data_IF_274104930462
#
_entry.id   IF_274104930462
#
_cell.length_a   1.000
_cell.length_b   1.000
_cell.length_c   1.000
_cell.angle_alpha   90.00
_cell.angle_beta   90.00
_cell.angle_gamma   90.00
#
_symmetry.space_group_name_H-M   'P 1'
#
loop_
_entity.id
_entity.type
_entity.pdbx_description
1 polymer ?
#
# COMPACT_ATOMS: atom_id res chain seq x y z
N UNK A 1 5.81 -32.45 -2.15
CA UNK A 1 5.34 -32.44 -3.96
C UNK A 1 4.46 -31.71 -4.54
N UNK A 2 4.64 -31.14 -6.02
CA UNK A 2 3.90 -30.50 -6.65
C UNK A 2 2.70 -30.27 -6.36
N UNK A 3 2.37 -29.51 -6.54
CA UNK A 3 1.88 -28.29 -7.88
C UNK A 3 1.38 -26.89 -7.74
N UNK A 4 2.44 -26.35 -8.19
CA UNK A 4 2.24 -25.07 -8.63
C UNK A 4 0.92 -25.07 -9.82
N UNK A 5 -0.15 -24.70 -9.41
CA UNK A 5 -1.85 -24.36 -10.21
C UNK A 5 -1.35 -23.15 -9.95
N UNK A 6 -0.84 -22.75 -10.74
CA UNK A 6 -1.04 -20.79 -11.28
C UNK A 6 -2.14 -21.12 -12.72
N UNK A 7 -3.70 -20.91 -11.89
CA UNK A 7 -4.24 -20.66 -12.85
C UNK A 7 -4.87 -19.13 -11.89
N UNK A 8 -4.18 -17.88 -12.82
CA UNK A 8 -4.71 -16.43 -12.75
C UNK A 8 -6.08 -16.81 -13.42
N UNK A 9 -7.06 -16.45 -12.52
CA UNK A 9 -8.42 -16.35 -12.90
C UNK A 9 -8.73 -15.55 -14.32
N UNK A 10 -10.27 -15.47 -14.68
CA UNK A 10 -9.88 -14.87 -16.33
C UNK A 10 -9.85 -13.64 -15.45
N UNK A 11 -10.18 -13.05 -14.77
CA UNK A 11 -9.87 -11.56 -14.53
C UNK A 11 -8.41 -10.91 -14.14
N UNK A 12 -7.90 -11.93 -13.41
CA UNK A 12 -6.36 -11.63 -12.98
C UNK A 12 -5.40 -11.72 -14.93
N UNK A 13 -5.79 -12.69 -15.95
CA UNK A 13 -5.49 -12.40 -16.96
C UNK A 13 -6.51 -11.89 -18.03
N UNK A 14 -7.03 -11.12 -17.52
CA UNK A 14 -8.05 -9.76 -18.38
C UNK A 14 -7.45 -8.43 -18.10
N UNK A 15 -6.93 -8.28 -17.02
CA UNK A 15 -5.93 -7.09 -16.37
C UNK A 15 -5.24 -7.39 -16.52
N UNK A 16 -3.98 -8.32 -16.46
CA UNK A 16 -2.66 -8.44 -17.86
C UNK A 16 -2.58 -7.62 -19.01
N UNK A 17 -3.30 -8.43 -19.70
CA UNK A 17 -3.66 -8.32 -21.29
C UNK A 17 -3.70 -6.67 -21.13
N UNK A 18 -5.03 -6.38 -20.29
CA UNK A 18 -5.51 -4.86 -20.69
C UNK A 18 -4.11 -4.01 -20.55
N UNK A 19 -3.92 -4.11 -19.69
CA UNK A 19 -1.87 -3.17 -18.99
C UNK A 19 -0.56 -3.28 -19.97
N UNK A 20 -0.53 -4.54 -20.66
CA UNK A 20 0.39 -4.87 -21.47
C UNK A 20 -0.28 -4.23 -22.82
N UNK A 21 -1.27 -3.93 -23.25
CA UNK A 21 -2.17 -2.99 -24.17
C UNK A 21 -1.69 -1.58 -24.05
N UNK A 22 -1.87 -1.11 -22.78
CA UNK A 22 -1.83 0.25 -22.49
C UNK A 22 -0.32 0.95 -22.55
N UNK A 23 0.41 0.13 -22.32
CA UNK A 23 2.25 -0.09 -21.58
C UNK A 23 2.49 0.63 -23.25
N UNK A 24 1.87 -0.33 -24.54
CA UNK A 24 2.26 -0.34 -25.67
C UNK A 24 1.84 1.42 -26.40
N UNK A 25 0.57 1.57 -26.21
CA UNK A 25 -0.28 2.74 -26.42
C UNK A 25 0.44 4.28 -25.67
N UNK A 26 0.43 4.04 -24.38
CA UNK A 26 0.95 5.17 -23.64
C UNK A 26 2.10 5.64 -23.60
N UNK A 27 2.93 7.01 -24.57
CA UNK A 27 4.06 7.14 -24.25
C UNK A 27 4.92 7.16 -23.18
N UNK A 28 4.81 6.22 -22.54
CA UNK A 28 6.32 5.97 -21.27
C UNK A 28 7.62 5.30 -21.80
N UNK A 29 8.66 5.93 -20.82
CA UNK A 29 9.67 5.93 -20.71
C UNK A 29 10.13 4.10 -20.89
N UNK A 30 11.25 3.39 -20.88
CA UNK A 30 11.28 2.26 -20.70
C UNK A 30 11.88 1.89 -19.08
N UNK A 31 11.98 3.13 -18.52
CA UNK A 31 12.10 2.81 -17.35
C UNK A 31 10.68 3.00 -16.24
N UNK A 32 9.82 3.59 -17.07
CA UNK A 32 8.50 3.35 -16.13
C UNK A 32 7.74 2.29 -16.65
N UNK A 33 8.10 1.94 -18.07
CA UNK A 33 7.70 0.59 -17.94
C UNK A 33 7.99 -0.91 -16.60
N UNK A 34 9.45 -0.68 -16.60
CA UNK A 34 10.24 -1.51 -16.53
C UNK A 34 9.83 -1.67 -14.73
N UNK A 35 9.42 -0.15 -14.13
CA UNK A 35 9.08 0.14 -12.93
C UNK A 35 7.98 -0.28 -12.93
N UNK A 36 6.92 -0.03 -13.42
CA UNK A 36 5.33 -0.83 -13.63
C UNK A 36 5.50 -2.68 -13.71
N UNK A 37 6.57 -3.16 -14.21
CA UNK A 37 6.49 -4.40 -14.09
C UNK A 37 6.88 -5.10 -12.82
N UNK A 38 7.79 -4.44 -12.37
CA UNK A 38 8.21 -5.11 -10.48
C UNK A 38 6.43 -4.64 -10.06
N UNK A 39 6.60 -3.23 -10.08
CA UNK A 39 5.00 -3.48 -9.33
C UNK A 39 4.14 -4.28 -9.28
N UNK A 40 3.72 -4.76 -10.52
CA UNK A 40 2.48 -5.55 -10.90
C UNK A 40 2.98 -7.04 -10.49
N UNK A 41 4.39 -7.54 -10.73
CA UNK A 41 4.56 -8.34 -10.22
C UNK A 41 4.86 -8.68 -8.54
N UNK A 42 5.34 -7.93 -7.74
CA UNK A 42 5.23 -7.57 -6.50
C UNK A 42 3.31 -7.62 -6.01
N UNK A 43 2.83 -7.41 -6.39
CA UNK A 43 1.15 -7.57 -6.42
C UNK A 43 0.81 -9.13 -6.53
N UNK A 44 1.54 -9.74 -7.23
CA UNK A 44 0.56 -10.86 -8.23
C UNK A 44 0.76 -12.23 -7.70
N UNK A 45 2.14 -12.15 -6.09
CA UNK A 45 2.33 -13.58 -5.43
C UNK A 45 2.33 -13.32 -4.08
N UNK A 46 2.35 -14.60 -3.73
CA UNK A 46 2.25 -15.14 -1.89
C UNK A 46 3.06 -15.02 -0.98
N UNK A 47 4.24 -14.37 -1.82
CA UNK A 47 6.24 -14.42 -1.12
C UNK A 47 6.21 -12.93 -1.11
N UNK A 48 6.22 -12.57 0.55
CA UNK A 48 6.63 -11.39 0.61
C UNK A 48 8.25 -10.90 1.04
N UNK A 49 9.02 -11.76 0.50
CA UNK A 49 10.36 -11.43 0.29
C UNK A 49 10.36 -11.09 -1.40
N UNK A 50 9.91 -11.89 -2.24
CA UNK A 50 10.06 -11.26 -3.42
C UNK A 50 9.19 -10.28 -4.18
N UNK A 51 8.29 -9.90 -3.50
CA UNK A 51 7.62 -8.73 -3.36
C UNK A 51 7.86 -7.28 -2.97
N UNK A 52 8.81 -7.67 -2.02
CA UNK A 52 9.67 -6.53 -1.27
C UNK A 52 10.95 -6.48 -2.21
N UNK A 53 11.72 -7.27 -2.85
CA UNK A 53 12.61 -7.10 -3.73
C UNK A 53 12.08 -6.34 -5.00
N UNK A 54 11.11 -6.67 -5.38
CA UNK A 54 10.09 -6.26 -6.72
C UNK A 54 9.71 -4.90 -6.17
N UNK A 55 9.48 -4.48 -5.07
CA UNK A 55 9.21 -3.11 -4.86
C UNK A 55 10.51 -2.04 -4.69
N UNK A 56 11.60 -3.05 -4.29
CA UNK A 56 12.60 -2.12 -4.11
C UNK A 56 13.44 -1.88 -5.54
N UNK A 57 13.06 -2.78 -6.79
CA UNK A 57 13.40 -2.13 -8.00
C UNK A 57 12.37 -1.06 -8.88
N UNK A 58 11.27 -1.41 -8.14
CA UNK A 58 10.34 -0.69 -8.72
C UNK A 58 10.44 0.80 -8.25
N UNK A 59 10.84 1.05 -6.95
CA UNK A 59 11.23 1.77 -6.48
C UNK A 59 12.97 3.00 -6.67
N UNK A 60 13.53 2.12 -7.27
CA UNK A 60 14.65 2.21 -7.60
C UNK A 60 14.39 3.57 -9.07
N UNK A 61 13.48 2.76 -10.02
CA UNK A 61 13.04 3.38 -11.41
C UNK A 61 12.07 4.16 -11.48
N UNK A 62 11.01 4.21 -10.42
CA UNK A 62 10.11 5.25 -10.06
C UNK A 62 10.48 6.46 -9.71
N UNK A 63 10.12 7.79 -10.65
CA UNK A 63 10.70 9.06 -10.20
C UNK A 63 9.01 9.50 -9.96
N UNK A 64 7.95 9.57 -10.42
CA UNK A 64 7.20 9.92 -9.75
C UNK A 64 6.72 10.50 -8.46
N UNK A 65 6.64 10.95 -7.03
CA UNK A 65 6.24 11.56 -6.03
C UNK A 65 5.00 10.31 -5.60
N UNK A 66 4.02 10.84 -6.44
CA UNK A 66 3.06 10.04 -5.92
C UNK A 66 2.84 8.28 -6.54
N UNK A 67 3.14 8.08 -7.46
CA UNK A 67 3.40 6.42 -7.73
C UNK A 67 4.42 5.87 -6.81
N UNK A 68 5.94 6.06 -6.15
CA UNK A 68 6.59 6.68 -5.32
C UNK A 68 5.84 5.95 -3.91
N UNK A 69 4.90 7.16 -3.43
CA UNK A 69 4.26 7.38 -2.21
C UNK A 69 3.64 5.46 -1.87
N UNK A 70 2.58 5.15 -3.18
CA UNK A 70 2.19 3.73 -3.60
C UNK A 70 2.95 2.70 -3.03
N UNK A 71 3.96 2.83 -3.97
CA UNK A 71 5.48 1.60 -3.80
C UNK A 71 5.86 2.03 -2.20
N UNK A 72 6.01 2.95 -1.00
CA UNK A 72 6.31 2.88 -0.05
C UNK A 72 5.36 2.28 0.72
N UNK A 73 3.97 2.88 0.81
CA UNK A 73 2.59 2.29 1.31
C UNK A 73 2.58 0.46 0.96
N UNK A 74 3.15 0.30 0.58
CA UNK A 74 2.79 -1.45 0.04
C UNK A 74 4.09 -2.23 0.52
N UNK A 75 5.25 -1.32 0.70
CA UNK A 75 6.38 -1.97 1.58
C UNK A 75 6.17 -2.23 2.72
N UNK A 76 5.12 -1.06 3.11
CA UNK A 76 4.89 -1.21 4.85
C UNK A 76 4.06 -2.00 4.99
N UNK A 77 2.95 -2.40 4.20
CA UNK A 77 2.35 -3.15 4.18
C UNK A 77 2.68 -4.83 4.20
N UNK A 78 4.12 -4.97 4.06
CA UNK A 78 4.27 -5.97 3.39
C UNK A 78 5.14 -6.17 5.19
N UNK A 79 6.08 -5.55 5.64
CA UNK A 79 6.09 -5.37 6.85
C UNK A 79 5.41 -5.51 7.97
N UNK A 80 4.12 -4.88 7.94
CA UNK A 80 2.80 -5.09 8.57
C UNK A 80 2.63 -6.27 9.06
N UNK A 81 2.28 -7.07 7.94
CA UNK A 81 2.04 -8.78 7.64
C UNK A 81 3.21 -9.11 8.08
N UNK A 82 4.81 -9.21 8.40
CA UNK A 82 5.84 -9.68 8.51
C UNK A 82 5.83 -9.06 10.02
N UNK A 83 4.89 -8.68 10.87
CA UNK A 83 4.69 -8.38 12.68
C UNK A 83 5.96 -7.11 12.83
N UNK A 84 6.65 -6.82 11.57
CA UNK A 84 7.84 -5.57 11.93
C UNK A 84 7.22 -4.05 12.11
N UNK A 85 6.29 -3.64 13.09
CA UNK A 85 5.74 -2.33 12.89
C UNK A 85 6.53 -1.29 13.30
N UNK A 86 7.81 -1.49 13.62
CA UNK A 86 8.27 -0.05 13.54
C UNK A 86 8.63 -0.15 12.12
N UNK A 87 9.03 -0.61 11.95
CA UNK A 87 9.53 -0.51 9.79
C UNK A 87 8.13 0.04 9.02
N UNK A 88 7.16 -0.96 9.32
CA UNK A 88 5.98 -0.73 8.67
C UNK A 88 5.98 1.24 8.99
N UNK A 89 5.68 1.08 10.27
CA UNK A 89 5.29 2.78 10.64
C UNK A 89 6.19 3.62 9.67
N UNK A 90 7.93 3.73 9.88
CA UNK A 90 9.07 4.38 9.02
C UNK A 90 8.42 4.63 7.37
N UNK A 91 7.65 3.33 6.65
CA UNK A 91 7.88 3.41 5.53
C UNK A 91 6.43 4.17 5.05
N UNK A 92 5.38 3.87 5.99
CA UNK A 92 4.05 4.88 5.94
C UNK A 92 4.49 6.45 6.10
N UNK A 93 5.00 6.09 7.12
CA UNK A 93 5.62 8.15 7.24
C UNK A 93 6.17 8.33 5.96
N UNK A 94 6.91 7.28 5.26
CA UNK A 94 7.99 7.98 4.24
C UNK A 94 6.86 8.01 3.19
N UNK A 95 6.08 7.16 3.26
CA UNK A 95 4.63 7.57 1.55
C UNK A 95 3.85 8.40 1.99
N UNK A 96 3.74 8.74 2.88
CA UNK A 96 3.10 10.44 3.44
C UNK A 96 3.53 11.87 2.89
N UNK A 97 5.04 11.37 3.43
CA UNK A 97 5.87 12.67 3.19
C UNK A 97 5.81 13.24 1.47
N UNK A 98 5.32 11.59 0.81
CA UNK A 98 5.28 12.43 -0.86
C UNK A 98 3.88 12.56 -1.29
N UNK A 99 3.13 11.80 -0.47
CA UNK A 99 1.95 12.02 -0.73
C UNK A 99 0.72 12.09 0.56
N UNK A 100 0.35 12.96 1.09
CA UNK A 100 -0.33 12.98 2.23
C UNK A 100 -1.96 13.20 2.26
N UNK A 101 -2.37 12.63 0.97
CA UNK A 101 -3.47 12.23 0.74
C UNK A 101 -3.95 10.70 0.50
N UNK A 102 -3.09 9.88 1.28
CA UNK A 102 -2.76 8.30 1.62
C UNK A 102 -4.00 7.84 2.44
N UNK A 103 -5.06 7.89 2.54
CA UNK A 103 -5.97 7.88 3.95
C UNK A 103 -5.63 6.01 4.39
N UNK A 104 -5.30 5.31 3.40
CA UNK A 104 -5.11 4.23 3.95
C UNK A 104 -3.75 3.67 4.90
N UNK A 105 -2.85 4.92 4.39
CA UNK A 105 -1.58 4.72 5.33
C UNK A 105 -1.86 5.36 6.50
N UNK A 106 -2.85 6.15 7.03
CA UNK A 106 -2.86 6.56 8.61
C UNK A 106 -3.84 5.54 9.14
N UNK A 107 -4.92 4.93 8.38
CA UNK A 107 -5.50 4.18 9.14
C UNK A 107 -4.60 2.43 9.62
N UNK A 108 -3.65 2.10 8.50
CA UNK A 108 -2.56 1.36 8.74
C UNK A 108 -1.90 1.48 10.08
N UNK A 109 -1.09 2.67 9.89
CA UNK A 109 -0.67 3.43 11.59
C UNK A 109 -1.46 3.23 12.46
N UNK A 110 -2.88 3.71 12.37
CA UNK A 110 -3.92 3.77 13.48
C UNK A 110 -3.85 2.37 14.21
N UNK A 111 -3.93 1.12 13.35
CA UNK A 111 -3.82 0.05 13.59
C UNK A 111 -2.32 -1.00 14.23
N UNK A 112 -1.35 -0.14 13.67
CA UNK A 112 -0.58 -0.57 14.61
C UNK A 112 -1.01 0.44 16.07
N UNK A 113 -0.37 1.58 16.08
CA UNK A 113 -0.53 2.16 17.18
C UNK A 113 -1.67 1.92 18.12
N UNK A 114 -3.17 1.34 17.84
CA UNK A 114 -3.83 0.89 18.77
C UNK A 114 -3.75 -0.24 19.40
N UNK A 115 -3.08 -0.90 19.50
CA UNK A 115 -2.15 -1.96 20.66
C UNK A 115 -1.57 -1.64 21.78
N UNK A 116 -1.01 -0.17 22.14
CA UNK A 116 0.00 0.05 22.45
C UNK A 116 -0.36 2.04 22.89
N UNK A 117 -0.92 2.32 22.32
CA UNK A 117 -0.75 4.41 22.10
C UNK A 117 -2.23 4.73 21.72
N UNK A 118 -2.91 4.33 22.34
CA UNK A 118 -4.53 5.26 21.77
C UNK A 118 -4.41 6.21 21.33
N UNK A 119 -4.04 7.47 22.20
CA UNK A 119 -4.52 8.63 21.52
C UNK A 119 -3.46 8.65 20.59
N UNK A 120 -2.63 8.64 20.04
CA UNK A 120 -1.84 8.25 18.59
C UNK A 120 -2.47 7.91 17.64
N UNK A 121 -3.04 6.53 17.83
CA UNK A 121 -4.23 5.47 17.16
C UNK A 121 -5.21 6.51 16.76
N UNK A 122 -5.78 7.05 17.58
CA UNK A 122 -6.86 8.11 17.20
C UNK A 122 -6.67 9.38 16.38
N UNK A 123 -5.35 10.25 16.74
CA UNK A 123 -4.95 10.94 15.55
C UNK A 123 -4.96 10.26 14.42
N UNK A 124 -4.02 9.48 13.95
CA UNK A 124 -4.15 9.03 12.69
C UNK A 124 -5.77 8.52 12.00
N UNK A 125 -6.20 7.98 12.91
CA UNK A 125 -8.36 7.94 12.31
C UNK A 125 -8.42 9.11 12.15
N UNK A 126 -8.02 10.31 12.95
CA UNK A 126 -9.06 11.45 12.47
C UNK A 126 -8.48 11.64 10.85
N UNK A 127 -6.85 11.73 10.55
CA UNK A 127 -6.50 11.66 9.30
C UNK A 127 -6.95 10.97 8.06
N UNK A 128 -7.13 10.66 8.94
CA UNK A 128 -7.65 8.95 7.66
C UNK A 128 -9.55 9.49 7.61
N UNK A 129 -10.30 9.77 8.47
CA UNK A 129 -11.71 10.31 8.24
C UNK A 129 -11.71 11.33 7.44
N UNK A 130 -10.63 12.26 7.76
CA UNK A 130 -11.17 13.78 6.94
C UNK A 130 -10.37 13.15 5.54
N UNK A 131 -9.70 12.60 5.24
CA UNK A 131 -9.46 12.05 3.53
C UNK A 131 -10.70 12.16 3.42
N UNK A 132 -11.45 10.90 3.52
CA UNK A 132 -12.50 10.14 3.06
C UNK A 132 -13.18 9.63 4.13
N UNK A 133 -14.14 10.91 4.30
CA UNK A 133 -15.38 10.55 5.05
C UNK A 133 -16.33 9.66 4.65
N UNK A 134 -16.62 8.45 5.72
CA UNK A 134 -17.96 7.23 5.36
C UNK A 134 -17.25 5.71 5.31
N UNK A 135 -15.74 6.11 4.80
CA UNK A 135 -14.98 5.14 4.49
C UNK A 135 -14.46 4.35 5.81
N UNK A 136 -14.00 4.93 6.89
CA UNK A 136 -13.03 4.14 8.01
C UNK A 136 -14.36 3.99 9.44
N UNK A 137 -15.59 3.49 8.76
CA UNK A 137 -16.61 3.21 9.88
C UNK A 137 -16.25 2.36 11.32
N UNK A 138 -15.52 2.26 11.33
CA UNK A 138 -15.04 0.89 12.39
C UNK A 138 -14.20 2.04 13.65
N UNK A 139 -13.37 3.31 13.18
CA UNK A 139 -12.16 3.93 13.72
C UNK A 139 -13.15 4.78 14.20
N UNK A 140 -14.13 5.27 13.04
CA UNK A 140 -15.58 6.33 13.24
C UNK A 140 -15.94 6.10 14.54
N UNK A 141 -16.07 5.00 14.30
CA UNK A 141 -17.30 3.92 15.87
C UNK A 141 -16.59 4.07 16.81
N UNK A 142 -14.97 4.02 17.28
CA UNK A 142 -14.59 3.29 18.70
C UNK A 142 -13.76 4.97 18.98
N UNK A 143 -13.87 5.69 18.03
CA UNK A 143 -13.70 7.42 18.41
C UNK A 143 -14.91 7.79 19.20
N UNK A 144 -15.73 7.92 18.65
CA UNK A 144 -17.10 7.78 19.09
C UNK A 144 -17.38 7.28 20.85
N UNK A 145 -16.97 6.14 20.87
CA UNK A 145 -17.29 5.28 21.85
C UNK A 145 -16.30 5.51 22.94
N UNK A 146 -15.04 6.19 22.59
CA UNK A 146 -13.91 6.23 23.13
C UNK A 146 -13.48 7.63 23.83
N UNK A 147 -15.01 8.49 23.19
CA UNK A 147 -14.82 10.05 23.48
C UNK A 147 -13.13 10.99 23.01
N UNK A 148 -12.63 9.97 21.61
CA UNK A 148 -11.60 10.77 21.12
C UNK A 148 -12.08 11.18 19.22
N UNK A 149 -13.29 11.52 19.50
CA UNK A 149 -13.59 12.45 18.40
C UNK A 149 -13.71 13.68 18.61
N UNK A 150 -13.13 14.31 19.67
CA UNK A 150 -13.41 15.70 19.58
C UNK A 150 -11.79 15.96 19.50
#
# INVERSE_FOLDING_TARGET
MSRSRINGNFIDKTFSIVANILLRIIPTTSGEKEAFTYYRDAQSEGNYAEALQNYYEAMRLEIDPYDRSYILYNIGLIHTSNGEHTKALEYYFRALERNPFLPQAFNNMAVICHYAWFDQAAEYWKQAIALTPGNYIEAHNWLKITRRFE
#
